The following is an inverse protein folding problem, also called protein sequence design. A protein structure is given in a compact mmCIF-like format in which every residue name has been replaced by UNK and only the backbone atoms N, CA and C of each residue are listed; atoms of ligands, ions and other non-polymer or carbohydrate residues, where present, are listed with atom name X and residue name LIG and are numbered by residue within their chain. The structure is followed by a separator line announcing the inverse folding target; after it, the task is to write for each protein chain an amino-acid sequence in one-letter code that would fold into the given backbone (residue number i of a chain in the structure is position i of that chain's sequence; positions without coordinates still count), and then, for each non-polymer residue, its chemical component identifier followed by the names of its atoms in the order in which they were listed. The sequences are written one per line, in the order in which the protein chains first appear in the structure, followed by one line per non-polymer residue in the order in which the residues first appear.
data_IF_229199437474
#
_entry.id   IF_229199437474
#
_cell.length_a   1.000
_cell.length_b   1.000
_cell.length_c   1.000
_cell.angle_alpha   90.00
_cell.angle_beta   90.00
_cell.angle_gamma   90.00
#
_symmetry.space_group_name_H-M   'P 1'
#
loop_
_entity.id
_entity.type
_entity.pdbx_description
1 polymer ?
#
# COMPACT_ATOMS: atom_id res chain seq x y z
N UNK A 1 -10.21 -5.21 27.09
CA UNK A 1 -9.16 -5.73 26.17
C UNK A 1 -10.26 -5.94 25.12
N UNK A 2 -10.99 -6.65 24.44
CA UNK A 2 -11.85 -6.79 23.18
C UNK A 2 -12.25 -5.76 22.61
N UNK A 3 -13.14 -4.92 23.64
CA UNK A 3 -13.43 -3.92 22.66
C UNK A 3 -12.00 -2.46 22.23
N UNK A 4 -10.79 -2.91 22.91
CA UNK A 4 -9.66 -1.87 22.31
C UNK A 4 -8.79 -2.69 20.73
N UNK A 5 -9.23 -4.34 21.06
CA UNK A 5 -8.87 -4.93 19.78
C UNK A 5 -9.93 -4.55 18.51
N UNK A 6 -10.99 -4.72 18.81
CA UNK A 6 -12.73 -4.11 17.68
C UNK A 6 -11.78 -2.45 16.94
N UNK A 7 -11.37 -1.97 17.92
CA UNK A 7 -11.44 -0.06 17.47
C UNK A 7 -9.53 -0.59 16.38
N UNK A 8 -8.47 -0.82 17.33
CA UNK A 8 -7.40 -1.55 16.71
C UNK A 8 -7.57 -2.39 15.28
N UNK A 9 -8.23 -3.11 14.92
CA UNK A 9 -8.98 -3.89 13.58
C UNK A 9 -9.34 -2.97 12.87
N UNK A 10 -10.50 -2.11 13.08
CA UNK A 10 -11.00 -0.94 12.75
C UNK A 10 -9.58 0.22 12.20
N UNK A 11 -9.27 0.61 13.37
CA UNK A 11 -8.11 1.76 12.56
C UNK A 11 -7.13 0.72 11.36
N UNK A 12 -6.69 -0.10 11.88
CA UNK A 12 -5.69 -0.85 10.66
C UNK A 12 -6.51 -0.92 9.45
N UNK A 13 -8.11 -1.56 8.85
CA UNK A 13 -8.88 -1.36 8.12
C UNK A 13 -8.29 0.10 6.91
N UNK A 14 -8.59 1.04 7.75
CA UNK A 14 -8.25 2.56 7.66
C UNK A 14 -7.15 3.08 6.75
N UNK A 15 -6.08 2.07 7.02
CA UNK A 15 -4.61 2.31 6.34
C UNK A 15 -4.56 1.65 4.84
N UNK A 16 -5.16 0.46 4.58
CA UNK A 16 -6.05 0.04 3.11
C UNK A 16 -6.75 1.30 2.53
N UNK A 17 -7.80 1.61 3.26
CA UNK A 17 -8.06 2.77 2.25
C UNK A 17 -7.63 4.47 2.05
N UNK A 18 -6.23 4.36 2.97
CA UNK A 18 -5.39 5.67 3.30
C UNK A 18 -4.51 4.63 1.50
N UNK A 19 -3.91 3.70 1.80
CA UNK A 19 -3.19 3.55 0.54
C UNK A 19 -4.02 3.66 -0.78
N UNK A 20 -5.58 2.98 -1.22
CA UNK A 20 -6.20 3.04 -1.92
C UNK A 20 -6.36 4.74 -2.57
N UNK A 21 -6.39 5.46 -1.61
CA UNK A 21 -6.81 6.95 -1.89
C UNK A 21 -5.37 7.78 -2.68
N UNK A 22 -4.24 7.42 -2.05
CA UNK A 22 -2.73 7.22 -2.76
C UNK A 22 -2.94 7.41 -4.04
N UNK A 23 -3.26 6.24 -4.11
CA UNK A 23 -2.94 5.39 -5.49
C UNK A 23 -3.77 5.80 -6.49
N UNK A 24 -5.40 6.30 -6.32
CA UNK A 24 -5.99 7.21 -7.08
C UNK A 24 -5.83 8.16 -7.77
N UNK A 25 -4.82 9.01 -6.72
CA UNK A 25 -4.31 10.60 -7.16
C UNK A 25 -3.03 10.71 -7.82
N UNK A 26 -2.30 9.60 -7.80
CA UNK A 26 -0.51 9.18 -8.07
C UNK A 26 -0.61 8.45 -9.43
N UNK A 27 0.37 8.80 -10.23
CA UNK A 27 0.51 7.50 -11.73
C UNK A 27 1.32 6.30 -11.12
N UNK A 28 0.92 5.27 -11.98
CA UNK A 28 1.29 4.04 -11.54
C UNK A 28 2.75 4.12 -11.35
N UNK A 29 3.86 4.90 -12.51
CA UNK A 29 5.07 4.81 -12.37
C UNK A 29 5.53 5.25 -11.16
N UNK A 30 5.26 6.11 -10.06
CA UNK A 30 5.45 6.27 -8.86
C UNK A 30 4.75 5.76 -7.54
N UNK A 31 4.04 4.42 -7.94
CA UNK A 31 3.22 4.07 -6.64
C UNK A 31 4.53 3.34 -5.43
N UNK A 32 5.62 2.99 -6.08
CA UNK A 32 6.42 2.15 -4.70
C UNK A 32 6.96 3.32 -4.69
N UNK A 33 7.72 4.54 -5.00
CA UNK A 33 8.18 5.27 -4.64
C UNK A 33 7.33 6.48 -3.22
N UNK A 34 6.09 6.61 -3.37
CA UNK A 34 4.80 6.84 -2.83
C UNK A 34 4.86 5.77 -1.67
N UNK A 35 4.70 4.80 -1.87
CA UNK A 35 4.53 3.49 -0.62
C UNK A 35 5.56 3.50 -0.09
N UNK A 36 6.92 3.52 -0.04
CA UNK A 36 8.32 3.65 0.42
C UNK A 36 8.42 5.28 1.62
N UNK A 37 7.60 6.55 0.15
CA UNK A 37 7.48 7.39 1.52
C UNK A 37 6.70 7.12 2.37
N UNK A 38 5.04 6.57 2.57
CA UNK A 38 4.19 6.62 3.66
C UNK A 38 4.58 5.01 4.41
N UNK A 39 4.89 4.62 4.11
CA UNK A 39 5.69 3.69 5.36
C UNK A 39 7.14 4.00 6.14
N UNK A 40 7.98 4.46 5.23
CA UNK A 40 8.99 5.34 6.26
C UNK A 40 8.60 6.41 6.53
N UNK A 41 7.63 7.20 6.73
CA UNK A 41 6.97 8.16 7.38
C UNK A 41 6.51 7.65 8.56
N UNK A 42 5.54 6.78 8.65
CA UNK A 42 5.13 6.12 9.37
C UNK A 42 5.53 5.54 10.61
N UNK A 43 7.15 4.88 10.21
CA UNK A 43 8.20 4.33 11.04
C UNK A 43 8.71 5.51 11.84
N UNK A 44 9.09 6.68 11.54
CA UNK A 44 9.81 7.77 11.86
C UNK A 44 8.98 8.56 12.42
N UNK A 45 7.75 8.73 12.41
CA UNK A 45 6.79 9.28 12.94
C UNK A 45 6.56 8.48 14.76
N UNK A 46 6.29 6.84 14.23
CA UNK A 46 6.24 5.90 15.73
C UNK A 46 7.30 6.10 16.37
N UNK A 47 8.62 6.39 15.55
CA UNK A 47 9.68 6.24 16.34
C UNK A 47 9.93 7.73 17.20
N UNK A 48 10.00 8.71 16.61
CA UNK A 48 9.96 10.30 17.47
C UNK A 48 8.73 10.45 18.34
N UNK A 49 7.11 9.76 17.66
CA UNK A 49 6.37 9.65 19.13
C UNK A 49 7.10 8.74 20.50
N UNK A 50 7.57 7.43 20.40
CA UNK A 50 7.69 6.70 21.39
C UNK A 50 9.19 7.46 21.79
N UNK A 51 10.05 8.47 21.40
CA UNK A 51 11.23 9.13 21.81
C UNK A 51 10.14 10.44 22.84
N UNK A 52 9.34 10.88 22.36
CA UNK A 52 8.93 12.18 22.81
C UNK A 52 8.14 11.81 24.47
N UNK A 53 7.62 10.54 24.10
CA UNK A 53 6.88 9.87 24.91
C UNK A 53 7.11 9.75 25.64
N UNK A 54 8.26 8.79 25.73
CA UNK A 54 9.69 8.18 27.06
C UNK A 54 10.07 10.11 27.63
N UNK A 55 10.36 11.04 27.04
CA UNK A 55 10.79 12.31 27.75
C UNK A 55 9.99 12.90 28.24
N UNK A 56 8.93 12.54 27.97
CA UNK A 56 7.45 13.59 28.98
C UNK A 56 7.03 12.55 29.84
N UNK A 57 7.84 11.43 30.24
CA UNK A 57 7.75 10.61 31.11
C UNK A 57 8.59 10.73 32.11
N UNK A 58 9.67 10.53 31.52
CA UNK A 58 10.78 10.65 32.35
C UNK A 58 11.37 12.32 32.94
N UNK A 59 11.51 12.72 32.08
CA UNK A 59 11.76 13.91 32.64
C UNK A 59 10.85 15.26 32.89
N UNK A 60 9.73 15.52 32.07
CA UNK A 60 8.71 16.00 32.71
C UNK A 60 8.05 15.42 34.27
N UNK A 61 7.81 13.99 34.11
CA UNK A 61 7.15 13.78 34.83
C UNK A 61 5.32 13.33 34.80
N UNK A 62 5.21 13.70 33.14
CA UNK A 62 3.84 14.03 32.68
C UNK A 62 3.10 12.50 32.82
N UNK A 63 1.92 13.01 33.73
CA UNK A 63 1.23 11.92 34.04
C UNK A 63 0.87 10.65 32.51
N UNK A 64 0.58 9.69 32.41
CA UNK A 64 -0.29 8.79 30.88
C UNK A 64 -1.91 9.49 30.86
N UNK A 65 -2.14 10.05 31.43
CA UNK A 65 -3.71 10.74 30.96
C UNK A 65 -3.46 12.17 29.71
N UNK A 66 -2.36 12.72 30.60
CA UNK A 66 -2.13 13.72 29.25
C UNK A 66 -1.33 13.55 28.70
N UNK A 67 -0.30 12.37 28.58
CA UNK A 67 -0.45 11.22 27.29
C UNK A 67 -1.50 11.30 26.21
N UNK A 68 -2.20 10.40 27.13
CA UNK A 68 -3.62 10.35 26.27
C UNK A 68 -4.70 11.37 25.55
N UNK A 69 -4.09 12.63 25.74
CA UNK A 69 -4.93 13.65 25.44
C UNK A 69 -4.25 14.25 24.54
N UNK A 70 -2.52 14.26 24.69
CA UNK A 70 -1.82 14.98 23.24
C UNK A 70 -1.79 13.81 22.51
N UNK A 71 -2.23 12.61 22.57
CA UNK A 71 -2.54 11.48 21.21
C UNK A 71 -3.61 11.82 20.15
N UNK A 72 -4.99 11.82 21.41
CA UNK A 72 -6.48 12.63 21.19
C UNK A 72 -6.27 13.63 20.47
N UNK A 73 -5.63 14.74 20.84
CA UNK A 73 -5.27 16.33 20.11
C UNK A 73 -4.99 15.82 18.87
N UNK A 74 -4.09 15.10 19.10
CA UNK A 74 -2.90 14.74 17.63
C UNK A 74 -3.82 14.06 16.35
N UNK A 75 -4.84 13.50 16.94
CA UNK A 75 -5.45 12.42 16.02
C UNK A 75 -7.05 13.41 15.70
N UNK A 76 -7.57 14.27 16.39
CA UNK A 76 -8.16 14.94 16.10
C UNK A 76 -7.74 16.31 15.33
N UNK A 77 -6.19 16.91 15.11
CA UNK A 77 -5.82 18.00 14.16
C UNK A 77 -6.00 16.98 12.95
N UNK A 78 -5.37 15.69 12.87
CA UNK A 78 -5.10 14.66 11.67
C UNK A 78 -6.38 14.73 10.83
N UNK A 79 -7.58 14.18 11.70
CA UNK A 79 -9.13 14.39 10.88
C UNK A 79 -9.45 15.82 10.31
N UNK A 80 -9.29 17.01 10.86
CA UNK A 80 -9.17 18.10 10.54
C UNK A 80 -8.25 18.61 9.25
N UNK A 81 -7.46 17.70 9.25
CA UNK A 81 -6.33 18.39 8.00
C UNK A 81 -6.78 17.51 6.81
N UNK A 82 -7.40 16.42 7.26
CA UNK A 82 -8.44 15.51 5.96
C UNK A 82 -8.97 15.96 5.09
N UNK A 83 -10.31 17.02 5.72
CA UNK A 83 -11.19 18.04 4.80
C UNK A 83 -10.38 18.43 3.59
N UNK A 84 -8.98 18.80 4.05
CA UNK A 84 -8.13 19.62 2.64
C UNK A 84 -7.37 18.75 1.51
N UNK A 85 -7.53 17.43 1.63
CA UNK A 85 -7.36 16.67 0.81
C UNK A 85 -7.91 17.01 -0.43
N UNK A 86 -7.06 16.47 -1.84
CA UNK A 86 -8.17 16.57 -3.03
C UNK A 86 -8.94 15.30 -3.18
N UNK A 87 -10.14 15.47 -4.08
CA UNK A 87 -11.31 14.63 -4.01
C UNK A 87 -10.46 13.90 -5.55
N UNK A 88 -10.61 12.48 -5.06
CA UNK A 88 -10.21 11.84 -6.56
C UNK A 88 -10.65 11.80 -7.54
N UNK A 89 -10.06 12.58 -8.45
CA UNK A 89 -11.13 12.69 -9.88
C UNK A 89 -10.99 11.63 -10.54
N UNK A 90 -10.24 10.53 -10.64
CA UNK A 90 -10.59 9.62 -11.49
C UNK A 90 -10.26 8.23 -10.79
N UNK A 91 -11.21 7.64 -11.01
CA UNK A 91 -11.34 6.42 -10.10
C UNK A 91 -10.29 5.75 -11.61
N UNK A 92 -9.52 4.65 -11.09
CA UNK A 92 -8.71 3.89 -11.46
C UNK A 92 -9.71 2.53 -12.11
N UNK A 93 -10.83 2.54 -11.69
CA UNK A 93 -11.70 1.30 -12.65
C UNK A 93 -12.64 1.77 -13.24
N UNK A 94 -13.02 3.23 -12.97
CA UNK A 94 -14.09 3.23 -13.60
C UNK A 94 -14.14 3.98 -15.08
N UNK A 95 -13.02 3.79 -15.56
CA UNK A 95 -12.54 4.47 -16.79
C UNK A 95 -11.63 4.18 -17.63
N UNK A 96 -11.99 2.96 -17.90
CA UNK A 96 -11.77 2.05 -19.05
C UNK A 96 -11.66 2.77 -20.73
N UNK A 97 -10.51 3.82 -20.74
CA UNK A 97 -11.21 4.74 -22.62
C UNK A 97 -11.15 3.05 -23.30
N UNK A 98 -12.50 3.01 -24.22
CA UNK A 98 -12.22 2.47 -24.97
C UNK A 98 -11.95 3.02 -26.07
N UNK A 99 -10.53 2.52 -26.31
CA UNK A 99 -9.55 2.84 -27.25
C UNK A 99 -9.95 1.96 -28.12
N UNK A 100 -10.41 2.17 -29.42
CA UNK A 100 -10.66 1.57 -30.38
C UNK A 100 -9.14 0.73 -31.19
N UNK A 101 -9.72 -0.34 -31.12
CA UNK A 101 -8.63 -1.88 -31.82
C UNK A 101 -8.29 -1.44 -32.80
N UNK A 102 -6.60 -0.68 -32.66
CA UNK A 102 -6.01 -0.53 -34.15
C UNK A 102 -6.25 -2.16 -34.82
N UNK A 103 -6.77 -2.39 -35.87
CA UNK A 103 -6.02 -3.88 -36.58
C UNK A 103 -5.02 -4.10 -37.14
N UNK A 104 -4.43 -5.05 -36.20
CA UNK A 104 -2.86 -5.66 -36.71
C UNK A 104 -2.69 -5.97 -38.02
N UNK A 105 -2.37 -5.84 -39.10
CA UNK A 105 -2.22 -5.53 -40.37
C UNK A 105 -1.03 -6.20 -40.64
N UNK A 106 -0.61 -7.56 -41.55
CA UNK A 106 0.31 -8.41 -41.22
C UNK A 106 1.34 -7.93 -41.67
N UNK A 107 2.77 -7.94 -41.35
CA UNK A 107 4.10 -7.49 -42.30
C UNK A 107 4.76 -8.37 -42.84
N UNK A 108 4.89 -7.46 -43.80
CA UNK A 108 5.93 -8.88 -44.76
C UNK A 108 7.12 -7.60 -45.68
N UNK A 109 8.40 -7.48 -44.91
CA UNK A 109 10.02 -7.21 -45.75
C UNK A 109 9.89 -5.48 -46.52
N UNK A 110 10.94 -5.59 -46.13
CA UNK A 110 11.95 -4.17 -46.60
C UNK A 110 12.84 -4.08 -48.15
N UNK A 111 13.01 -3.42 -48.04
CA UNK A 111 12.91 -1.75 -48.61
C UNK A 111 13.84 -1.88 -49.92
N UNK A 112 14.27 -0.18 -50.19
CA UNK A 112 14.77 1.21 -49.43
C UNK A 112 14.86 2.23 -50.33
N UNK A 113 14.15 3.58 -49.79
CA UNK A 113 15.13 4.60 -50.42
C UNK A 113 14.14 5.62 -50.64
N UNK A 114 14.64 6.78 -50.35
CA UNK A 114 14.62 8.46 -50.87
C UNK A 114 13.57 9.28 -50.71
N UNK A 115 13.74 10.22 -49.59
CA UNK A 115 13.56 11.50 -49.47
C UNK A 115 12.63 12.44 -50.55
N UNK A 116 11.50 13.09 -49.66
CA UNK A 116 11.06 14.63 -50.41
C UNK A 116 9.47 14.61 -49.93
N UNK A 117 9.83 15.78 -48.69
CA UNK A 117 8.86 16.86 -48.86
C UNK A 117 8.88 18.41 -49.12
N UNK A 118 7.61 19.44 -49.21
CA UNK A 118 6.28 19.04 -49.75
C UNK A 118 6.38 20.01 -50.53
N UNK A 119 4.72 20.03 -51.26
CA UNK A 119 4.16 20.87 -52.58
C UNK A 119 3.20 21.05 -52.69
N UNK A 120 2.15 21.99 -52.01
CA UNK A 120 1.17 22.70 -52.52
C UNK A 120 0.01 21.91 -52.82
N UNK A 121 -1.50 22.04 -52.64
CA UNK A 121 -2.10 23.47 -52.65
C UNK A 121 -3.56 23.32 -52.74
N UNK A 122 -4.37 24.15 -52.11
CA UNK A 122 -5.81 24.27 -52.09
C UNK A 122 -6.80 23.21 -53.28
N UNK A 123 -7.82 22.76 -52.90
CA UNK A 123 -9.16 23.10 -53.31
C UNK A 123 -10.20 21.90 -53.55
N UNK A 124 -11.67 22.67 -53.45
CA UNK A 124 -12.33 21.89 -52.71
C UNK A 124 -13.58 20.96 -53.41
N UNK A 125 -14.02 19.84 -53.36
CA UNK A 125 -15.28 18.82 -54.01
C UNK A 125 -16.53 18.95 -52.88
N UNK A 126 -17.00 19.48 -52.74
CA UNK A 126 -18.74 19.11 -52.37
C UNK A 126 -19.60 18.87 -53.65
N UNK A 127 -20.22 17.92 -54.15
CA UNK A 127 -21.62 17.52 -53.94
C UNK A 127 -22.56 15.98 -53.18
N UNK A 128 -23.20 16.00 -52.33
CA UNK A 128 -24.72 15.83 -51.84
C UNK A 128 -24.74 14.14 -52.34
N UNK A 129 -25.13 13.27 -51.13
CA UNK A 129 -26.14 13.47 -50.95
C UNK A 129 -26.53 12.60 -49.34
N UNK A 130 -26.94 12.53 -48.72
CA UNK A 130 -28.73 12.37 -48.09
C UNK A 130 -28.89 12.30 -46.65
N UNK A 131 -30.04 13.30 -46.17
CA UNK A 131 -30.73 13.84 -45.27
C UNK A 131 -30.75 12.67 -43.80
N UNK A 132 -30.21 12.97 -42.73
CA UNK A 132 -31.66 12.26 -41.66
C UNK A 132 -31.06 13.31 -40.11
N UNK A 133 -31.85 14.06 -40.52
CA UNK A 133 -31.85 15.17 -38.68
C UNK A 133 -33.14 14.02 -37.97
N UNK A 134 -32.44 13.89 -36.73
CA UNK A 134 -33.71 13.03 -35.99
C UNK A 134 -32.98 14.56 -34.43
N UNK A 135 -34.18 14.95 -34.00
CA UNK A 135 -34.39 16.21 -33.40
C UNK A 135 -34.04 15.88 -32.22
N UNK A 136 -33.36 16.33 -31.23
CA UNK A 136 -33.96 16.93 -30.06
C UNK A 136 -34.60 16.23 -28.69
N UNK A 137 -34.73 15.57 -28.38
CA UNK A 137 -35.37 14.89 -26.95
C UNK A 137 -35.44 15.94 -26.06
N UNK A 138 -36.54 16.52 -25.27
CA UNK A 138 -36.60 17.16 -24.37
C UNK A 138 -36.09 17.14 -23.05
N UNK A 139 -35.31 17.97 -22.44
CA UNK A 139 -35.37 17.67 -20.90
C UNK A 139 -36.16 17.77 -20.04
N UNK A 140 -37.39 17.21 -19.79
CA UNK A 140 -37.67 17.11 -18.15
C UNK A 140 -37.92 15.83 -17.63
N UNK A 141 -37.47 15.67 -16.49
CA UNK A 141 -38.17 15.46 -15.57
C UNK A 141 -37.43 13.59 -15.64
N UNK A 142 -36.46 12.90 -14.74
CA UNK A 142 -35.98 11.93 -14.10
C UNK A 142 -36.49 11.59 -12.66
N UNK A 143 -37.19 10.78 -12.57
CA UNK A 143 -37.92 10.41 -11.36
C UNK A 143 -36.39 10.51 -10.03
N UNK A 144 -37.24 10.91 -8.80
CA UNK A 144 -36.23 10.75 -7.69
C UNK A 144 -36.29 8.87 -6.94
N UNK A 145 -36.57 7.88 -8.24
CA UNK A 145 -36.18 6.70 -7.37
C UNK A 145 -34.90 5.73 -7.53
N UNK A 146 -33.80 6.43 -8.18
CA UNK A 146 -32.47 6.39 -8.68
C UNK A 146 -31.54 5.78 -7.57
N UNK A 147 -31.71 6.21 -6.35
CA UNK A 147 -30.66 6.04 -5.59
C UNK A 147 -30.60 4.44 -5.05
N UNK A 148 -31.81 4.12 -4.33
CA UNK A 148 -31.27 2.55 -3.95
C UNK A 148 -30.64 1.48 -5.33
N UNK A 149 -31.12 1.71 -5.89
CA UNK A 149 -30.65 0.87 -6.90
C UNK A 149 -29.14 0.77 -7.80
N UNK A 150 -28.85 2.12 -7.34
CA UNK A 150 -27.35 3.22 -7.66
C UNK A 150 -26.49 2.18 -6.89
N UNK A 151 -26.76 1.86 -5.20
CA UNK A 151 -26.22 1.64 -4.13
C UNK A 151 -26.02 0.20 -4.31
N UNK A 152 -27.08 -0.51 -5.01
CA UNK A 152 -26.63 -2.10 -5.25
C UNK A 152 -25.97 -2.30 -6.51
N UNK A 153 -25.81 -1.20 -7.42
CA UNK A 153 -25.03 -1.44 -8.68
C UNK A 153 -23.77 -1.03 -8.29
N UNK A 154 -23.32 0.03 -7.71
CA UNK A 154 -22.22 -0.14 -7.10
C UNK A 154 -21.58 -1.10 -6.48
N UNK A 155 -22.22 -2.18 -5.82
CA UNK A 155 -22.02 -3.03 -5.24
C UNK A 155 -21.99 -4.45 -6.17
N UNK A 156 -22.99 -4.70 -7.17
CA UNK A 156 -22.78 -5.36 -8.07
C UNK A 156 -21.22 -5.22 -8.92
N UNK A 157 -20.83 -4.08 -9.33
CA UNK A 157 -20.37 -3.65 -9.74
C UNK A 157 -18.68 -3.75 -9.30
N UNK A 158 -18.13 -3.99 -7.47
CA UNK A 158 -17.50 -3.87 -6.70
C UNK A 158 -17.27 -5.54 -6.51
N UNK A 159 -18.14 -6.11 -6.64
CA UNK A 159 -18.09 -7.72 -6.38
C UNK A 159 -17.39 -8.52 -7.98
N UNK A 160 -17.76 -7.71 -9.30
CA UNK A 160 -17.59 -7.71 -10.31
C UNK A 160 -16.22 -7.91 -10.56
N UNK A 161 -15.48 -6.65 -9.97
CA UNK A 161 -14.55 -6.06 -10.07
C UNK A 161 -13.62 -6.68 -8.99
N UNK A 162 -13.85 -6.87 -8.07
CA UNK A 162 -13.02 -8.32 -7.30
C UNK A 162 -12.85 -9.48 -7.82
N UNK A 163 -14.06 -10.01 -8.32
CA UNK A 163 -13.92 -11.49 -9.23
C UNK A 163 -12.30 -11.39 -10.46
N UNK A 164 -12.94 -9.95 -10.85
CA UNK A 164 -11.88 -9.81 -12.31
C UNK A 164 -10.47 -9.56 -11.68
N UNK A 165 -10.24 -8.92 -10.71
CA UNK A 165 -9.05 -8.64 -9.99
C UNK A 165 -8.35 -10.21 -9.25
N UNK A 166 -9.16 -10.87 -8.58
CA UNK A 166 -8.47 -12.31 -8.36
C UNK A 166 -8.74 -13.53 -9.44
N UNK A 167 -9.38 -13.21 -10.63
CA UNK A 167 -8.83 -14.35 -11.77
C UNK A 167 -7.55 -14.06 -12.13
N UNK A 168 -6.56 -13.20 -11.59
CA UNK A 168 -5.21 -12.81 -12.26
C UNK A 168 -4.40 -13.62 -10.99
N UNK A 169 -3.92 -14.90 -11.25
CA UNK A 169 -2.84 -15.63 -10.34
C UNK A 169 -2.32 -14.84 -9.26
N UNK A 170 -1.23 -14.12 -10.34
CA UNK A 170 -0.33 -13.25 -9.75
C UNK A 170 -1.34 -12.68 -8.48
N UNK A 171 -1.90 -11.75 -8.86
CA UNK A 171 -2.76 -10.63 -7.58
C UNK A 171 -3.17 -11.70 -6.54
N UNK A 172 -3.33 -12.81 -7.10
CA UNK A 172 -4.26 -13.79 -5.74
C UNK A 172 -3.14 -14.09 -4.88
N UNK A 173 -2.02 -14.63 -4.82
CA UNK A 173 -0.58 -15.20 -4.46
C UNK A 173 0.06 -13.83 -4.17
N UNK A 174 0.18 -12.43 -4.41
CA UNK A 174 0.47 -11.44 -3.91
C UNK A 174 -0.68 -11.03 -2.39
N UNK A 175 -1.81 -11.13 -2.65
CA UNK A 175 -2.73 -10.82 -1.55
C UNK A 175 -2.76 -11.84 -0.71
N UNK A 176 -3.04 -13.48 -0.97
CA UNK A 176 -2.91 -14.22 0.10
C UNK A 176 -1.67 -14.33 1.14
N UNK A 177 -0.66 -14.33 0.28
CA UNK A 177 0.44 -13.37 1.10
C UNK A 177 0.57 -12.36 1.86
N UNK A 178 0.11 -11.16 1.34
CA UNK A 178 0.50 -10.26 2.47
C UNK A 178 -0.41 -9.73 3.51
N UNK A 179 -1.98 -10.73 3.45
CA UNK A 179 -3.36 -11.31 4.34
C UNK A 179 -2.15 -11.65 5.52
N UNK A 180 -1.49 -13.34 4.75
CA UNK A 180 -1.08 -14.02 5.74
C UNK A 180 0.28 -13.55 6.72
N UNK A 181 1.21 -12.83 5.63
CA UNK A 181 2.27 -12.09 6.28
C UNK A 181 1.84 -11.08 7.43
N UNK A 182 1.21 -10.46 6.99
CA UNK A 182 0.42 -9.44 8.16
C UNK A 182 0.05 -10.21 9.26
N UNK A 183 -0.38 -11.15 9.76
CA UNK A 183 -1.51 -11.75 10.29
C UNK A 183 -0.09 -12.30 11.11
N UNK A 184 0.90 -13.13 10.37
CA UNK A 184 2.10 -13.67 11.16
C UNK A 184 2.73 -12.73 11.76
N UNK A 185 2.99 -11.48 11.04
CA UNK A 185 3.55 -10.48 11.80
C UNK A 185 3.30 -9.87 12.73
N UNK A 186 2.04 -9.53 12.76
CA UNK A 186 1.25 -9.38 14.16
C UNK A 186 1.16 -10.24 15.21
N UNK A 187 1.87 -11.67 14.79
CA UNK A 187 1.37 -12.78 15.73
C UNK A 187 2.98 -12.80 16.67
N UNK A 188 4.02 -12.48 15.93
CA UNK A 188 5.53 -12.13 16.28
C UNK A 188 5.48 -10.95 16.96
N UNK A 189 5.03 -9.74 16.89
CA UNK A 189 4.73 -8.63 17.90
C UNK A 189 4.35 -8.85 19.13
N UNK A 190 3.53 -9.86 19.35
CA UNK A 190 2.53 -9.88 20.61
C UNK A 190 3.01 -10.74 21.06
N UNK A 191 4.36 -11.68 20.47
CA UNK A 191 4.81 -13.17 21.32
C UNK A 191 6.82 -12.63 21.74
N UNK A 192 7.00 -11.73 20.60
CA UNK A 192 8.21 -11.69 20.80
C UNK A 192 8.93 -10.94 21.77
N UNK A 193 8.48 -10.44 22.67
CA UNK A 193 8.93 -9.73 24.39
C UNK A 193 8.89 -11.11 25.10
N UNK A 194 7.69 -12.00 24.97
CA UNK A 194 7.10 -12.85 25.85
C UNK A 194 8.35 -14.07 25.86
N UNK A 195 8.61 -14.22 24.31
CA UNK A 195 10.19 -15.20 24.10
C UNK A 195 11.06 -14.44 24.38
N UNK A 196 11.60 -13.52 24.34
CA UNK A 196 12.70 -12.72 24.73
C UNK A 196 12.66 -12.80 26.30
N UNK A 197 11.95 -12.70 27.44
CA UNK A 197 11.49 -12.94 28.82
C UNK A 197 11.88 -13.89 29.17
N UNK A 198 11.49 -14.97 28.33
CA UNK A 198 11.17 -16.55 28.69
C UNK A 198 12.72 -17.28 28.30
N UNK A 199 13.98 -16.49 27.81
CA UNK A 199 15.17 -16.63 27.53
C UNK A 199 16.07 -16.15 28.09
N UNK A 200 15.92 -14.75 28.36
CA UNK A 200 16.95 -14.20 29.20
C UNK A 200 15.81 -13.50 30.07
N UNK A 201 15.56 -13.75 31.26
CA UNK A 201 15.13 -13.16 32.34
C UNK A 201 15.20 -11.31 32.67
N UNK A 202 14.23 -10.89 32.31
CA UNK A 202 14.75 -9.43 32.75
C UNK A 202 15.15 -9.13 33.92
N UNK A 203 15.01 -9.92 35.10
CA UNK A 203 15.06 -9.66 36.62
C UNK A 203 16.94 -9.71 37.14
N UNK A 204 17.30 -10.86 35.75
CA UNK A 204 18.77 -11.82 36.43
C UNK A 204 20.00 -11.19 35.22
N UNK A 205 19.19 -10.42 34.05
CA UNK A 205 20.47 -10.45 32.74
C UNK A 205 20.15 -8.88 32.65
N UNK A 206 21.60 -8.11 31.94
CA UNK A 206 20.92 -6.80 30.94
C UNK A 206 20.27 -7.17 29.68
N UNK A 207 19.01 -6.71 29.68
CA UNK A 207 18.33 -6.98 28.61
C UNK A 207 17.96 -5.64 27.87
N UNK A 208 18.33 -5.93 26.75
CA UNK A 208 18.40 -5.10 25.29
C UNK A 208 16.99 -5.00 24.61
N UNK A 209 15.65 -5.29 24.69
CA UNK A 209 14.65 -5.47 24.31
C UNK A 209 14.27 -3.84 23.69
N UNK A 210 14.18 -3.23 24.15
CA UNK A 210 13.87 -1.83 23.62
C UNK A 210 15.00 -1.45 22.29
N UNK A 211 15.86 -1.06 22.57
CA UNK A 211 17.15 -0.62 21.87
C UNK A 211 16.86 -1.53 20.54
N UNK A 212 17.11 -3.13 20.80
CA UNK A 212 16.66 -3.90 19.77
C UNK A 212 15.10 -3.54 18.67
N UNK A 213 14.41 -3.44 19.12
CA UNK A 213 13.07 -2.97 18.94
C UNK A 213 12.97 -1.77 18.15
N UNK A 214 14.04 -0.67 18.52
CA UNK A 214 14.21 0.87 17.91
C UNK A 214 15.34 0.63 16.91
N UNK A 215 16.20 -0.14 16.68
CA UNK A 215 17.16 -0.43 16.14
C UNK A 215 16.05 -1.43 14.57
N UNK A 216 15.12 -2.22 14.66
CA UNK A 216 14.90 -3.27 13.80
C UNK A 216 14.06 -2.14 13.25
N UNK A 217 13.08 -1.17 13.59
CA UNK A 217 12.08 -0.57 13.28
C UNK A 217 12.85 0.54 12.72
N UNK A 218 13.83 1.63 12.93
CA UNK A 218 14.99 1.94 11.96
C UNK A 218 15.46 1.62 10.77
N UNK A 219 15.94 -0.05 10.93
CA UNK A 219 15.96 -0.74 9.57
C UNK A 219 15.31 -0.96 8.50
N UNK A 220 14.17 -0.99 9.34
CA UNK A 220 12.98 -1.70 8.40
C UNK A 220 12.42 -0.15 7.75
N UNK A 221 12.80 0.83 8.24
CA UNK A 221 12.27 2.11 7.43
C UNK A 221 12.90 2.81 6.63
N UNK A 222 14.36 2.55 6.42
CA UNK A 222 15.47 2.74 5.42
C UNK A 222 15.05 1.25 4.56
N UNK A 223 15.09 0.15 4.97
CA UNK A 223 14.75 -0.40 4.03
C UNK A 223 13.18 -0.25 2.80
N UNK A 224 12.24 -0.07 3.83
CA UNK A 224 11.10 0.29 3.41
C UNK A 224 11.06 1.70 2.16
N UNK A 225 11.97 3.01 2.59
CA UNK A 225 12.23 3.74 1.55
C UNK A 225 13.38 3.43 0.58
N UNK A 226 14.16 2.53 0.38
CA UNK A 226 15.19 2.13 -0.04
C UNK A 226 14.18 1.00 -1.68
N UNK A 227 12.94 0.76 -1.22
CA UNK A 227 12.58 -0.22 -2.61
C UNK A 227 11.78 0.98 -3.25
N UNK A 228 11.52 2.50 -2.69
CA UNK A 228 10.96 3.19 -3.52
C UNK A 228 12.15 3.66 -4.94
N UNK A 229 13.63 3.87 -4.34
CA UNK A 229 14.25 4.16 -4.98
C UNK A 229 15.25 3.22 -6.00
N UNK A 230 15.20 1.76 -5.24
CA UNK A 230 15.44 0.73 -6.29
C UNK A 230 14.67 0.72 -7.84
N UNK A 231 15.07 0.97 -8.60
CA UNK A 231 14.76 0.19 -10.29
C UNK A 231 14.90 -1.00 -10.73
N UNK A 232 13.78 -1.45 -10.18
CA UNK A 232 14.23 -3.19 -10.16
C UNK A 232 12.53 -3.20 -11.27
N UNK A 233 12.49 -4.38 -12.39
CA UNK A 233 11.35 -4.97 -12.78
C UNK A 233 10.79 -5.85 -11.56
N UNK A 234 9.74 -5.18 -10.87
CA UNK A 234 9.48 -6.14 -9.72
C UNK A 234 8.28 -6.55 -9.98
N UNK A 235 7.79 -6.99 -11.34
CA UNK A 235 7.08 -7.71 -12.07
C UNK A 235 7.61 -9.31 -12.13
N UNK A 236 8.38 -9.63 -12.83
CA UNK A 236 9.67 -10.97 -12.99
C UNK A 236 10.57 -10.88 -11.59
N UNK A 237 10.91 -9.75 -10.80
CA UNK A 237 12.06 -10.03 -9.29
C UNK A 237 11.38 -10.06 -8.10
N UNK A 238 9.99 -9.73 -8.15
CA UNK A 238 9.16 -9.55 -7.18
C UNK A 238 8.81 -10.92 -6.68
N UNK A 239 8.41 -11.92 -7.52
CA UNK A 239 8.17 -13.46 -6.90
C UNK A 239 9.26 -14.09 -6.64
N UNK A 240 10.54 -14.14 -7.01
CA UNK A 240 11.80 -14.45 -6.41
C UNK A 240 12.59 -13.81 -5.13
N UNK A 241 11.79 -12.96 -5.36
CA UNK A 241 11.70 -11.99 -3.84
C UNK A 241 10.88 -12.10 -3.06
N UNK A 242 10.03 -12.75 -2.89
CA UNK A 242 8.78 -13.31 -2.22
C UNK A 242 9.44 -14.30 -1.83
N UNK A 243 9.75 -15.54 -2.68
CA UNK A 243 10.16 -16.97 -1.96
C UNK A 243 11.65 -16.36 -1.22
N UNK A 244 12.68 -15.92 -1.79
CA UNK A 244 13.55 -16.01 -0.69
C UNK A 244 13.35 -15.59 0.27
N UNK A 245 12.92 -13.94 0.63
CA UNK A 245 12.83 -13.22 1.51
C UNK A 245 11.85 -13.97 2.35
N UNK A 246 10.73 -14.51 2.19
CA UNK A 246 10.05 -15.43 2.86
C UNK A 246 10.14 -16.80 3.90
N UNK A 247 11.67 -17.61 2.93
CA UNK A 247 12.32 -18.20 3.78
C UNK A 247 13.51 -17.60 4.29
N UNK A 248 13.74 -16.72 4.79
CA UNK A 248 14.92 -16.12 5.63
C UNK A 248 13.81 -15.37 6.13
N UNK A 249 12.76 -14.81 6.12
CA UNK A 249 11.61 -14.36 7.30
C UNK A 249 11.47 -16.49 8.38
N UNK A 250 11.04 -17.39 7.75
CA UNK A 250 11.01 -18.92 8.25
C UNK A 250 11.94 -18.96 9.14
N UNK A 251 13.18 -19.04 8.24
CA UNK A 251 14.57 -19.38 8.82
C UNK A 251 14.58 -18.79 10.30
N UNK A 252 14.69 -17.54 9.95
CA UNK A 252 14.84 -16.48 11.12
C UNK A 252 13.95 -16.98 12.74
N UNK A 253 11.93 -17.31 12.20
CA UNK A 253 11.66 -17.33 13.43
C UNK A 253 12.13 -18.73 13.73
N UNK A 254 12.80 -19.83 12.88
CA UNK A 254 13.21 -21.12 13.93
C UNK A 254 13.96 -21.33 14.47
N UNK A 255 15.17 -20.37 14.17
CA UNK A 255 15.97 -20.15 14.92
C UNK A 255 15.71 -19.21 15.86
N UNK A 256 15.10 -18.10 16.11
CA UNK A 256 14.56 -17.59 17.26
C UNK A 256 13.99 -18.47 18.29
N UNK A 257 13.36 -19.95 17.77
CA UNK A 257 12.60 -20.91 18.39
C UNK A 257 13.82 -21.71 19.32
N UNK A 258 14.53 -22.06 18.29
CA UNK A 258 15.67 -23.33 19.13
C UNK A 258 16.93 -22.63 19.40
N UNK A 259 17.42 -21.17 19.27
CA UNK A 259 18.57 -20.75 20.44
C UNK A 259 18.16 -20.74 21.52
N UNK A 260 19.29 -20.67 22.29
CA UNK A 260 19.17 -20.20 23.53
C UNK A 260 19.58 -18.93 23.99
N UNK A 261 20.42 -18.38 22.82
CA UNK A 261 21.58 -17.15 23.15
C UNK A 261 20.42 -16.16 22.58
N UNK A 262 20.29 -15.03 23.72
CA UNK A 262 19.50 -13.72 23.41
C UNK A 262 19.59 -12.78 22.23
N UNK A 263 21.22 -12.94 22.13
CA UNK A 263 21.64 -11.94 20.55
C UNK A 263 21.58 -12.51 19.59
N UNK A 264 21.53 -13.98 19.08
CA UNK A 264 21.30 -14.62 17.99
C UNK A 264 19.75 -14.19 17.58
N UNK A 265 18.78 -14.58 18.98
CA UNK A 265 17.05 -13.97 18.93
C UNK A 265 16.85 -12.56 18.46
N UNK A 266 17.65 -11.91 18.89
CA UNK A 266 17.98 -10.44 18.91
C UNK A 266 18.22 -10.21 17.08
N UNK A 267 19.33 -10.47 16.89
CA UNK A 267 19.78 -10.60 15.28
C UNK A 267 18.95 -11.02 14.62
N UNK A 268 18.15 -12.00 14.62
CA UNK A 268 17.03 -13.10 14.20
C UNK A 268 16.49 -12.42 13.86
N UNK A 269 15.60 -11.17 14.89
CA UNK A 269 14.85 -10.78 14.91
C UNK A 269 14.48 -9.18 14.27
N UNK A 270 15.90 -8.91 13.72
CA UNK A 270 16.13 -7.49 13.42
C UNK A 270 16.29 -7.66 11.59
N UNK A 271 16.85 -8.90 11.37
CA UNK A 271 16.45 -9.39 9.70
C UNK A 271 14.95 -10.31 9.38
N UNK A 272 14.37 -10.38 10.35
CA UNK A 272 13.02 -10.66 9.97
C UNK A 272 11.82 -9.45 10.17
N UNK A 273 12.19 -8.62 10.97
CA UNK A 273 11.76 -7.28 10.73
C UNK A 273 12.35 -6.21 9.39
N UNK A 274 13.29 -6.16 8.88
CA UNK A 274 13.84 -5.68 7.84
C UNK A 274 13.35 -6.68 6.99
N UNK A 275 13.15 -7.83 6.17
CA UNK A 275 12.58 -8.60 5.67
C UNK A 275 11.28 -8.30 5.11
N UNK A 276 10.72 -8.99 6.34
CA UNK A 276 9.04 -8.31 6.08
C UNK A 276 8.61 -7.15 5.87
N UNK A 277 9.39 -5.74 6.45
CA UNK A 277 8.83 -4.31 5.75
C UNK A 277 9.52 -4.27 4.19
N UNK A 278 10.50 -5.15 3.72
CA UNK A 278 10.82 -4.88 2.72
C UNK A 278 10.10 -5.67 1.60
N UNK A 279 9.47 -6.70 2.08
CA UNK A 279 8.14 -7.75 1.16
C UNK A 279 6.62 -6.82 1.52
N UNK A 280 6.34 -6.55 2.42
CA UNK A 280 4.82 -5.65 2.20
C UNK A 280 5.32 -4.41 1.59
N UNK A 281 6.61 -3.66 1.45
CA UNK A 281 6.23 -2.78 0.64
C UNK A 281 6.37 -2.71 -0.88
N UNK A 282 6.97 -4.04 -1.22
CA UNK A 282 6.53 -4.58 -2.74
C UNK A 282 5.70 -4.84 -3.06
N UNK A 283 4.63 -5.14 -1.78
CA UNK A 283 3.05 -6.19 -2.43
C UNK A 283 2.26 -5.34 -1.94
N UNK A 284 2.61 -3.96 -2.09
CA UNK A 284 1.97 -2.57 -1.57
C UNK A 284 1.78 -1.70 -2.46
#
# INVERSE_FOLDING_TARGET
MQLVEFFYGMVTATEVAYYAYIYSVVSPDHYQKVTGYCRSITLVASTIGSLLGQLLVSLAHVSYFYLNAITMASVSVAFMSSFFLPMPQKSMFFHRTSSPEAPIGPTDKDPPNVSGQPSHQWDPCVPTTSSANFQNVPVDQLPKIKDQNRFLTVLLQLCKDLKECYTTKKLLYWSIWWALATAGFNQVLNYVQVLWDAKAPSHSSQVYNGAVEAIATFLSSVTSLAVGYVKMNWDLTGEMALGIFSALDAGSLLLMHFTSNIWVCYASYLVFKACYMLLITIAT
#
